data_IF_627593127923
#
_entry.id   IF_627593127923
#
_cell.length_a   1.000
_cell.length_b   1.000
_cell.length_c   1.000
_cell.angle_alpha   90.00
_cell.angle_beta   90.00
_cell.angle_gamma   90.00
#
_symmetry.space_group_name_H-M   'P 1'
#
loop_
_entity.id
_entity.type
_entity.pdbx_description
1 polymer ?
#
# COMPACT_ATOMS: atom_id res chain seq x y z
N UNK A 1 -0.93 13.69 3.48
CA UNK A 1 -2.50 12.77 3.43
C UNK A 1 -3.01 12.62 5.11
N UNK A 2 -4.01 12.42 4.80
CA UNK A 2 -4.76 11.76 6.60
C UNK A 2 -4.53 10.21 6.90
N UNK A 3 -3.93 9.81 7.63
CA UNK A 3 -3.47 8.22 8.06
C UNK A 3 -4.85 7.54 7.61
N UNK A 4 -6.13 7.94 8.25
CA UNK A 4 -7.25 7.53 7.78
C UNK A 4 -7.58 6.94 6.00
N UNK A 5 -6.94 8.14 4.86
CA UNK A 5 -7.32 8.36 3.47
C UNK A 5 -6.00 7.24 3.10
N UNK A 6 -4.78 7.84 3.98
CA UNK A 6 -3.81 7.23 3.23
C UNK A 6 -4.03 5.17 3.42
N UNK A 7 -4.51 4.83 4.40
CA UNK A 7 -4.80 3.06 4.93
C UNK A 7 -5.75 3.16 3.88
N UNK A 8 -7.03 3.73 3.52
CA UNK A 8 -8.21 3.73 2.46
C UNK A 8 -8.00 3.39 1.21
N UNK A 9 -6.27 4.01 0.67
CA UNK A 9 -5.81 3.87 -0.34
C UNK A 9 -4.77 2.74 -0.35
N UNK A 10 -4.48 2.41 0.39
CA UNK A 10 -3.67 1.28 0.36
C UNK A 10 -4.56 0.08 0.56
N UNK A 11 -5.15 -0.11 1.22
CA UNK A 11 -5.91 -1.60 1.22
C UNK A 11 -6.73 -1.70 -0.11
N UNK A 12 -7.08 -0.52 -0.62
CA UNK A 12 -7.88 -0.47 -1.90
C UNK A 12 -6.79 -0.65 -3.09
N UNK A 13 -5.45 -0.14 -2.90
CA UNK A 13 -4.75 -0.65 -4.21
C UNK A 13 -4.34 -1.60 -3.51
N UNK A 14 -3.88 -2.44 -2.30
CA UNK A 14 -3.01 -3.54 -2.43
C UNK A 14 -4.37 -4.84 -2.38
N UNK A 15 -5.61 -4.76 -2.38
CA UNK A 15 -6.89 -5.12 -2.68
C UNK A 15 -7.42 -5.12 -4.42
N UNK A 16 -6.37 -4.68 -5.16
CA UNK A 16 -7.13 -4.20 -6.50
C UNK A 16 -6.81 -5.93 -6.98
N UNK A 17 -7.58 -6.51 -7.99
CA UNK A 17 -7.52 -8.10 -8.31
C UNK A 17 -6.24 -7.90 -9.27
N UNK A 18 -5.84 -6.95 -10.10
CA UNK A 18 -4.74 -7.09 -11.08
C UNK A 18 -3.66 -6.98 -10.36
N UNK A 19 -3.52 -6.33 -9.14
CA UNK A 19 -2.04 -6.39 -8.41
C UNK A 19 -1.95 -7.10 -7.81
N UNK A 20 -2.88 -8.31 -7.43
CA UNK A 20 -2.84 -9.41 -5.97
C UNK A 20 -2.14 -10.32 -6.26
N UNK A 21 -1.86 -10.67 -7.72
CA UNK A 21 -0.71 -11.63 -7.85
C UNK A 21 0.58 -10.90 -7.88
N UNK A 22 0.95 -9.75 -8.22
CA UNK A 22 2.26 -9.63 -8.19
C UNK A 22 2.47 -9.10 -6.75
N UNK A 23 1.70 -8.29 -5.62
CA UNK A 23 1.85 -8.19 -4.36
C UNK A 23 2.40 -9.90 -3.52
N UNK A 24 1.37 -10.66 -3.62
CA UNK A 24 1.84 -11.68 -3.30
C UNK A 24 3.24 -12.48 -3.38
N UNK A 25 3.87 -12.20 -5.15
CA UNK A 25 5.41 -12.51 -4.95
C UNK A 25 6.09 -11.14 -4.69
N UNK A 26 5.84 -10.66 -3.97
CA UNK A 26 6.51 -9.28 -3.30
C UNK A 26 7.17 -10.20 -2.32
N UNK A 27 8.61 -9.67 -2.53
CA UNK A 27 9.16 -10.45 -1.52
C UNK A 27 9.98 -8.82 0.15
N UNK A 28 9.40 -7.76 -0.44
CA UNK A 28 9.62 -6.55 0.51
C UNK A 28 8.59 -5.28 0.23
N UNK A 29 8.56 -4.46 1.65
CA UNK A 29 8.02 -3.21 1.12
C UNK A 29 7.90 -2.32 -0.20
N UNK A 30 9.34 -2.48 -0.52
CA UNK A 30 9.76 -1.68 -1.60
C UNK A 30 9.01 -2.15 -2.78
N UNK A 31 9.02 -3.19 -2.75
CA UNK A 31 8.68 -4.05 -3.96
C UNK A 31 7.31 -3.97 -4.32
N UNK A 32 6.34 -3.81 -3.14
CA UNK A 32 4.99 -3.59 -3.29
C UNK A 32 4.88 -2.26 -3.03
N UNK A 33 5.56 -0.97 -2.60
CA UNK A 33 5.48 -0.06 -3.22
C UNK A 33 5.71 0.24 -4.53
N UNK A 34 6.45 -0.29 -5.02
CA UNK A 34 7.01 0.14 -6.96
C UNK A 34 5.60 -0.44 -7.74
N UNK A 35 4.93 -1.78 -7.08
CA UNK A 35 3.68 -2.20 -8.04
C UNK A 35 2.79 -1.40 -7.59
N UNK A 36 2.78 -0.96 -6.59
CA UNK A 36 1.49 0.17 -6.15
C UNK A 36 1.50 1.35 -7.18
N UNK A 37 2.90 2.13 -7.44
CA UNK A 37 3.21 3.34 -8.08
C UNK A 37 2.87 2.81 -9.49
N UNK A 38 2.70 1.47 -9.74
CA UNK A 38 2.19 1.92 -10.77
C UNK A 38 0.36 2.18 -11.25
N UNK A 39 -0.16 1.94 -10.21
CA UNK A 39 -1.16 2.83 -10.50
C UNK A 39 -1.87 3.91 -10.72
N UNK A 40 -2.19 4.63 -11.45
CA UNK A 40 -2.25 5.95 -11.66
C UNK A 40 -2.88 7.01 -10.77
N UNK A 41 -3.86 6.24 -10.09
CA UNK A 41 -4.55 7.31 -9.00
C UNK A 41 -3.39 7.11 -7.56
N UNK A 42 -2.38 5.83 -7.40
CA UNK A 42 -1.49 5.76 -6.26
C UNK A 42 -0.41 7.09 -6.30
N UNK A 43 -0.79 7.74 -5.34
CA UNK A 43 -0.20 8.94 -4.83
C UNK A 43 0.32 9.46 -3.56
N UNK A 44 0.72 8.13 -2.96
CA UNK A 44 1.14 7.77 -1.60
C UNK A 44 2.97 8.56 -2.10
N UNK A 45 3.46 8.72 -1.36
CA UNK A 45 4.88 8.64 -1.07
C UNK A 45 5.75 7.51 -0.41
N UNK A 46 6.88 7.08 -0.17
CA UNK A 46 6.98 6.00 0.26
C UNK A 46 7.64 6.46 1.64
N UNK A 47 7.25 7.45 2.56
CA UNK A 47 6.87 7.86 3.78
C UNK A 47 5.51 8.14 4.35
N UNK A 48 4.76 8.29 3.48
CA UNK A 48 2.72 7.90 3.62
C UNK A 48 2.67 6.54 3.53
N UNK A 49 3.25 5.70 2.37
CA UNK A 49 3.04 4.48 2.56
C UNK A 49 3.54 3.58 3.55
N UNK A 50 4.71 3.77 4.18
CA UNK A 50 5.15 3.49 5.60
C UNK A 50 4.18 3.58 6.55
N UNK A 51 4.01 5.05 6.64
CA UNK A 51 3.19 5.65 8.24
C UNK A 51 1.67 4.54 7.51
N UNK A 52 1.22 4.11 6.93
CA UNK A 52 0.23 3.36 6.17
C UNK A 52 -0.06 2.14 7.12
N UNK A 53 1.65 1.54 6.34
CA UNK A 53 1.66 0.18 6.56
C UNK A 53 2.11 -0.16 8.00
N UNK A 54 2.69 0.74 8.65
CA UNK A 54 2.64 0.90 9.93
C UNK A 54 1.05 0.95 11.11
N UNK A 55 0.26 2.02 10.67
CA UNK A 55 -0.95 2.17 11.24
C UNK A 55 -2.02 0.77 10.86
N UNK A 56 -1.42 0.01 9.52
CA UNK A 56 -2.34 -0.95 9.12
C UNK A 56 -2.00 -2.41 10.48
N UNK A 57 -0.83 -2.40 10.58
CA UNK A 57 -0.05 -3.53 11.36
C UNK A 57 -0.29 -3.11 13.01
N UNK A 58 -0.77 -1.66 13.43
CA UNK A 58 -0.53 -1.66 14.86
C UNK A 58 -2.62 -1.74 15.21
N UNK A 59 -3.23 -1.59 14.04
CA UNK A 59 -4.47 -1.95 14.06
C UNK A 59 -4.68 -3.63 14.52
N UNK A 60 -3.79 -4.16 14.03
CA UNK A 60 -4.13 -5.76 13.75
C UNK A 60 -3.70 -6.22 15.03
N UNK A 61 -3.09 -5.77 16.07
CA UNK A 61 -2.38 -6.36 16.88
C UNK A 61 -3.08 -6.52 18.37
#
# INVERSE_FOLDING_TARGET
>A
MDIAEIKHMLLHALTEDELVERLDKAKSQQEVYNILQELSYFTLTIEEFKQGIEALQNEEA
#
